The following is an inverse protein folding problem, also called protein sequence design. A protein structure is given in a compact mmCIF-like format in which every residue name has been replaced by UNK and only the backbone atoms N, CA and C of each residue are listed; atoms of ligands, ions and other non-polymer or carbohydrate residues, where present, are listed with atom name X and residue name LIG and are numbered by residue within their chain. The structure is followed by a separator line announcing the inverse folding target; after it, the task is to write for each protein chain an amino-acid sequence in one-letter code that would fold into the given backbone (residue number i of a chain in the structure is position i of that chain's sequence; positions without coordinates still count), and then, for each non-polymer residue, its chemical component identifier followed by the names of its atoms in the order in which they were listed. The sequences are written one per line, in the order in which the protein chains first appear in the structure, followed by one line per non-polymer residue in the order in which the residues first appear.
data_IF_931280296449
#
_entry.id   IF_931280296449
#
_cell.length_a   1.000
_cell.length_b   1.000
_cell.length_c   1.000
_cell.angle_alpha   90.00
_cell.angle_beta   90.00
_cell.angle_gamma   90.00
#
_symmetry.space_group_name_H-M   'P 1'
#
loop_
_entity.id
_entity.type
_entity.pdbx_description
1 polymer ?
#
# COMPACT_ATOMS: atom_id res chain seq x y z
N UNK A 1 -7.13 -49.21 6.88
CA UNK A 1 -6.84 -49.22 7.94
C UNK A 1 -6.21 -47.40 7.78
N UNK A 2 -6.96 -46.62 8.43
CA UNK A 2 -6.45 -45.10 8.64
C UNK A 2 -4.99 -44.74 8.95
N UNK A 3 -4.69 -43.45 8.44
CA UNK A 3 -4.44 -42.14 9.26
C UNK A 3 -4.55 -41.07 8.09
N UNK A 4 -5.90 -40.42 8.52
CA UNK A 4 -5.54 -39.20 8.43
C UNK A 4 -4.42 -38.21 9.32
N UNK A 5 -3.81 -37.66 7.90
CA UNK A 5 -2.99 -36.36 8.49
C UNK A 5 -3.79 -35.01 8.53
N UNK A 6 -4.50 -34.92 9.53
CA UNK A 6 -4.68 -33.42 10.50
C UNK A 6 -4.20 -32.34 9.79
N UNK A 7 -4.48 -31.82 8.68
CA UNK A 7 -3.99 -30.65 8.66
C UNK A 7 -4.42 -29.67 9.32
N UNK A 8 -3.49 -29.29 10.48
CA UNK A 8 -3.73 -28.36 11.61
C UNK A 8 -3.40 -26.83 10.90
N UNK A 9 -4.22 -26.17 10.23
CA UNK A 9 -4.11 -24.95 9.56
C UNK A 9 -4.32 -23.44 11.16
N UNK A 10 -2.72 -23.75 11.59
CA UNK A 10 -2.37 -22.49 12.34
C UNK A 10 -2.46 -21.12 11.87
N UNK A 11 -3.44 -20.39 12.43
CA UNK A 11 -3.85 -19.01 11.74
C UNK A 11 -3.09 -18.40 12.53
N UNK A 12 -1.90 -17.80 12.32
CA UNK A 12 -0.62 -17.08 13.34
C UNK A 12 -1.44 -15.47 12.85
N UNK A 13 -1.58 -15.27 14.20
CA UNK A 13 -1.85 -13.40 14.05
C UNK A 13 -1.17 -12.56 14.63
N UNK A 14 -0.87 -11.74 14.31
CA UNK A 14 0.08 -10.95 14.65
C UNK A 14 -0.04 -9.48 15.06
N UNK A 15 0.27 -8.79 16.43
CA UNK A 15 -0.35 -7.79 17.04
C UNK A 15 0.94 -6.29 15.65
N UNK A 16 -0.20 -5.59 15.88
CA UNK A 16 0.30 -4.14 15.41
C UNK A 16 1.79 -3.76 15.42
N UNK A 17 2.32 -4.36 16.37
CA UNK A 17 4.04 -3.70 16.94
C UNK A 17 4.36 -5.01 15.84
N UNK A 18 4.07 -6.43 16.15
CA UNK A 18 5.15 -7.32 15.28
C UNK A 18 4.84 -7.37 13.56
N UNK A 19 3.69 -6.80 13.05
CA UNK A 19 3.35 -6.47 11.58
C UNK A 19 4.01 -5.04 11.41
N UNK A 20 4.43 -4.34 12.25
CA UNK A 20 5.30 -3.48 11.79
C UNK A 20 6.77 -3.67 11.83
N UNK A 21 7.51 -4.21 12.31
CA UNK A 21 8.63 -5.23 12.07
C UNK A 21 8.52 -5.63 11.16
N UNK A 22 7.83 -6.51 10.54
CA UNK A 22 7.60 -7.58 9.37
C UNK A 22 7.86 -6.45 8.13
N UNK A 23 7.16 -5.16 8.22
CA UNK A 23 6.77 -4.88 7.07
C UNK A 23 7.73 -3.31 6.84
N UNK A 24 8.54 -3.32 8.16
CA UNK A 24 9.67 -2.39 7.89
C UNK A 24 8.52 -0.75 7.71
N UNK A 25 7.31 -0.50 8.50
CA UNK A 25 6.52 0.85 8.64
C UNK A 25 6.40 0.89 9.93
N UNK A 26 5.98 2.44 10.49
CA UNK A 26 5.61 2.50 11.71
C UNK A 26 4.34 2.28 11.47
N UNK A 27 4.19 1.92 13.09
CA UNK A 27 2.11 1.26 14.02
C UNK A 27 1.50 3.22 13.19
N UNK A 28 1.81 4.41 12.85
CA UNK A 28 1.02 5.40 12.31
C UNK A 28 0.95 5.09 11.24
N UNK A 29 1.75 5.08 10.35
CA UNK A 29 1.63 4.24 8.37
C UNK A 29 0.37 3.11 8.72
N UNK A 30 0.90 2.05 9.78
CA UNK A 30 0.08 1.31 9.09
C UNK A 30 -1.85 1.39 9.48
N UNK A 31 -2.41 2.30 10.12
CA UNK A 31 -3.16 2.61 11.26
C UNK A 31 -3.80 3.44 9.45
N UNK A 32 -3.07 4.34 9.36
CA UNK A 32 -3.48 5.27 8.51
C UNK A 32 -4.04 4.37 7.06
N UNK A 33 -3.13 3.40 6.34
CA UNK A 33 -3.42 2.67 5.64
C UNK A 33 -4.44 1.72 5.50
N UNK A 34 -4.76 1.62 7.02
CA UNK A 34 -6.19 0.85 7.45
C UNK A 34 -7.63 1.75 7.13
N UNK A 35 -7.37 3.25 7.42
CA UNK A 35 -8.10 4.01 6.48
C UNK A 35 -8.66 4.26 5.17
N UNK A 36 -6.94 3.70 4.79
CA UNK A 36 -7.14 3.84 2.80
C UNK A 36 -7.15 2.95 2.20
N UNK A 37 -7.35 1.58 2.84
CA UNK A 37 -7.84 0.34 2.48
C UNK A 37 -8.48 -0.32 2.89
N UNK A 38 -10.03 -0.17 2.22
CA UNK A 38 -11.14 -0.73 3.32
C UNK A 38 -11.03 -2.33 2.86
N UNK A 39 -10.23 -2.97 2.28
CA UNK A 39 -9.87 -4.71 2.33
C UNK A 39 -9.03 -4.95 3.22
N UNK A 40 -8.45 -4.14 4.00
CA UNK A 40 -7.08 -4.19 5.39
C UNK A 40 -8.57 -4.04 6.28
N UNK A 41 -9.27 -5.10 7.16
CA UNK A 41 -9.69 -5.02 7.77
C UNK A 41 -9.19 -5.70 9.12
N UNK A 42 -8.43 -5.10 9.93
CA UNK A 42 -7.80 -6.43 10.83
C UNK A 42 -8.54 -6.67 12.34
N UNK A 43 -8.89 -7.72 12.72
CA UNK A 43 -9.62 -8.03 13.92
C UNK A 43 -9.66 -7.30 15.02
N UNK A 44 -9.93 -6.67 15.79
CA UNK A 44 -10.28 -6.32 16.92
C UNK A 44 -10.12 -7.65 17.95
N UNK A 45 -9.33 -7.69 19.24
CA UNK A 45 -9.51 -8.78 20.22
C UNK A 45 -10.48 -7.63 20.95
N UNK A 46 -11.32 -8.01 21.74
CA UNK A 46 -12.04 -7.83 22.94
C UNK A 46 -11.25 -6.84 23.78
N UNK A 47 -10.13 -6.43 24.33
CA UNK A 47 -9.37 -5.46 24.59
C UNK A 47 -8.99 -4.16 23.73
N UNK A 48 -9.41 -4.67 22.37
CA UNK A 48 -9.25 -3.17 21.62
C UNK A 48 -8.11 -3.14 20.51
N UNK A 49 -7.40 -4.64 21.12
CA UNK A 49 -5.85 -4.75 20.14
C UNK A 49 -6.34 -5.31 18.96
N UNK A 50 -4.98 -4.69 17.52
CA UNK A 50 -5.55 -5.05 16.59
C UNK A 50 -4.51 -5.93 16.08
N UNK A 51 -5.20 -7.45 15.70
CA UNK A 51 -4.58 -8.21 15.11
C UNK A 51 -4.75 -8.51 13.71
N UNK A 52 -3.28 -8.86 12.64
CA UNK A 52 -3.69 -8.70 11.59
C UNK A 52 -3.03 -10.70 11.34
N UNK A 53 -3.58 -10.79 10.22
CA UNK A 53 -3.34 -12.14 9.84
C UNK A 53 -2.18 -12.15 8.93
N UNK A 54 -1.73 -13.31 8.42
CA UNK A 54 -0.97 -13.69 7.19
C UNK A 54 -1.57 -12.78 6.02
N UNK A 55 -2.89 -13.02 5.70
CA UNK A 55 -3.57 -12.74 4.52
C UNK A 55 -3.13 -10.69 4.64
N UNK A 56 -3.91 -10.11 6.05
CA UNK A 56 -3.54 -8.93 5.81
C UNK A 56 -2.03 -8.43 5.35
N UNK A 57 -0.95 -9.04 6.08
CA UNK A 57 0.15 -9.06 5.91
C UNK A 57 0.51 -9.02 4.44
N UNK A 58 0.39 -10.21 3.95
CA UNK A 58 0.66 -10.26 2.24
C UNK A 58 -0.40 -8.77 1.62
N UNK A 59 -1.64 -8.34 1.86
CA UNK A 59 -1.55 -7.60 1.24
C UNK A 59 -1.24 -6.24 1.43
N UNK A 60 -0.31 -5.82 2.68
CA UNK A 60 0.63 -4.89 3.33
C UNK A 60 1.31 -4.56 2.51
N UNK A 61 1.95 -6.05 2.31
CA UNK A 61 3.48 -6.11 1.24
C UNK A 61 2.78 -5.83 -0.08
N UNK A 62 2.36 -6.30 -0.85
CA UNK A 62 1.62 -5.30 -1.73
C UNK A 62 1.36 -4.09 -1.77
N UNK A 63 1.07 -3.44 -0.84
CA UNK A 63 1.11 -1.71 -1.13
C UNK A 63 2.52 -1.58 -0.45
N UNK A 64 3.08 -1.48 0.22
CA UNK A 64 4.63 -1.71 -0.06
C UNK A 64 5.26 -1.48 -1.72
N UNK A 65 5.11 -2.86 -2.14
CA UNK A 65 5.66 -2.73 -3.64
C UNK A 65 5.10 -2.08 -4.48
N UNK A 66 3.63 -1.66 -4.25
CA UNK A 66 3.64 -0.83 -5.22
C UNK A 66 3.84 0.58 -5.38
N UNK A 67 3.94 1.06 -3.62
CA UNK A 67 4.55 2.35 -3.11
C UNK A 67 5.61 2.63 -3.36
N UNK A 68 6.75 1.78 -2.92
CA UNK A 68 7.81 2.00 -2.68
C UNK A 68 8.84 1.56 -3.65
N UNK A 69 8.21 0.62 -4.82
CA UNK A 69 9.25 0.46 -5.81
C UNK A 69 8.59 0.28 -6.58
N UNK A 70 7.44 0.70 -7.07
CA UNK A 70 6.53 1.18 -8.80
C UNK A 70 5.94 2.72 -8.73
N UNK A 71 6.47 3.30 -7.43
CA UNK A 71 6.25 4.73 -7.24
C UNK A 71 4.73 5.12 -7.19
N UNK A 72 3.68 4.25 -7.29
CA UNK A 72 2.48 4.52 -7.16
C UNK A 72 1.97 5.16 -6.10
N UNK A 73 0.76 6.07 -5.81
CA UNK A 73 -0.05 6.90 -5.09
C UNK A 73 -0.40 5.75 -4.14
N UNK A 74 -0.69 5.71 -2.75
CA UNK A 74 -1.91 5.15 -1.94
C UNK A 74 -3.03 4.84 -2.88
N UNK A 75 -3.47 6.04 -3.38
CA UNK A 75 -5.01 5.98 -4.12
C UNK A 75 -4.82 5.01 -5.31
N UNK A 76 -3.88 5.23 -6.60
CA UNK A 76 -3.55 4.40 -7.10
C UNK A 76 -2.96 3.13 -6.99
N UNK A 77 -3.01 2.56 -5.73
CA UNK A 77 -2.56 1.44 -5.54
C UNK A 77 -3.88 1.02 -4.91
N UNK A 78 -4.83 1.28 -4.07
CA UNK A 78 -6.02 0.96 -3.82
C UNK A 78 -7.19 0.61 -5.15
N UNK A 79 -6.71 1.27 -6.02
CA UNK A 79 -7.60 0.73 -7.25
C UNK A 79 -7.22 -0.53 -8.19
N UNK A 80 -5.59 -0.54 -8.02
CA UNK A 80 -4.75 -1.83 -8.51
C UNK A 80 -5.36 -2.71 -7.85
N UNK A 81 -5.34 -3.01 -6.56
CA UNK A 81 -5.63 -3.63 -5.09
C UNK A 81 -7.19 -4.20 -5.10
N UNK A 82 -8.50 -3.64 -5.80
CA UNK A 82 -9.66 -3.25 -5.73
C UNK A 82 -10.05 -3.71 -7.13
N UNK A 83 -9.10 -3.76 -8.05
CA UNK A 83 -9.67 -4.26 -9.39
C UNK A 83 -10.52 -2.79 -9.88
N UNK A 84 -10.64 -1.75 -9.65
CA UNK A 84 -10.90 -0.82 -10.32
C UNK A 84 -10.15 -0.32 -11.42
N UNK A 85 -10.71 -0.45 -12.92
CA UNK A 85 -9.88 0.48 -13.86
C UNK A 85 -9.76 1.82 -13.87
N UNK A 86 -8.38 2.12 -13.29
CA UNK A 86 -8.33 3.85 -13.35
C UNK A 86 -8.04 4.01 -14.66
N UNK A 87 -7.78 5.16 -15.31
CA UNK A 87 -6.93 5.51 -16.51
C UNK A 87 -5.81 5.19 -16.59
N UNK A 88 -4.99 4.70 -17.29
CA UNK A 88 -3.82 3.92 -17.88
C UNK A 88 -2.72 4.72 -17.10
N UNK A 89 -2.54 5.98 -17.14
CA UNK A 89 -1.50 6.93 -16.90
C UNK A 89 -1.22 6.51 -14.96
N UNK A 90 0.50 6.46 -14.82
CA UNK A 90 0.48 6.01 -14.06
C UNK A 90 0.31 7.28 -12.71
N UNK A 91 -0.26 6.86 -11.57
CA UNK A 91 -0.90 7.90 -10.54
C UNK A 91 0.34 7.56 -9.76
N UNK A 92 1.62 8.44 -10.30
CA UNK A 92 2.76 9.03 -8.89
C UNK A 92 2.25 9.35 -7.61
N UNK A 93 3.16 9.30 -6.48
CA UNK A 93 3.06 9.84 -5.65
C UNK A 93 2.39 11.23 -5.80
N UNK A 94 1.61 11.78 -6.41
CA UNK A 94 1.23 13.29 -6.71
C UNK A 94 1.16 13.67 -5.98
N UNK A 95 1.28 14.33 -4.67
CA UNK A 95 1.51 15.61 -4.05
C UNK A 95 2.67 15.90 -3.92
N UNK A 96 3.93 15.53 -4.87
CA UNK A 96 5.29 16.35 -4.67
C UNK A 96 5.83 15.76 -6.06
N UNK A 97 5.67 15.46 -6.62
CA UNK A 97 6.51 15.17 -8.51
C UNK A 97 5.66 15.70 -9.78
N UNK A 98 4.19 15.49 -9.32
CA UNK A 98 3.10 16.05 -10.45
C UNK A 98 3.47 17.11 -10.84
N UNK A 99 3.83 18.11 -9.41
CA UNK A 99 4.30 20.35 -9.44
C UNK A 99 5.49 20.06 -9.79
N UNK A 100 6.56 19.02 -9.48
CA UNK A 100 7.92 19.49 -9.73
C UNK A 100 8.16 19.19 -11.42
N UNK A 101 7.48 18.08 -12.13
CA UNK A 101 7.35 18.08 -13.76
C UNK A 101 6.87 19.13 -14.31
N UNK A 102 5.35 19.76 -13.81
CA UNK A 102 4.75 20.91 -14.52
C UNK A 102 5.99 22.09 -14.33
N UNK A 103 6.86 22.20 -12.98
CA UNK A 103 7.53 23.13 -13.34
C UNK A 103 8.81 22.96 -13.94
N UNK A 104 8.94 21.92 -14.26
CA UNK A 104 9.84 21.61 -15.36
C UNK A 104 9.63 21.97 -16.38
N UNK A 105 8.13 21.49 -17.05
CA UNK A 105 8.14 21.76 -18.49
C UNK A 105 7.35 22.92 -18.71
N UNK A 106 6.82 24.15 -17.82
CA UNK A 106 6.66 25.35 -18.15
C UNK A 106 8.03 26.17 -18.04
N UNK A 107 8.77 24.95 -17.22
CA UNK A 107 10.39 25.92 -17.76
C UNK A 107 11.43 25.59 -19.44
N UNK A 108 10.77 25.16 -20.00
CA UNK A 108 10.94 24.51 -21.32
C UNK A 108 10.36 25.13 -22.36
N UNK A 109 9.10 25.80 -21.77
CA UNK A 109 8.45 26.74 -22.32
C UNK A 109 8.94 28.13 -22.76
N UNK A 110 9.83 28.65 -21.61
CA UNK A 110 10.76 29.75 -21.82
C UNK A 110 11.92 29.76 -22.78
N UNK A 111 12.27 28.59 -23.08
CA UNK A 111 13.76 28.44 -23.19
C UNK A 111 13.28 28.43 -25.37
N UNK A 112 12.28 27.93 -25.73
CA UNK A 112 11.81 27.68 -27.08
C UNK A 112 11.86 29.29 -27.74
N UNK A 113 11.56 30.74 -27.10
CA UNK A 113 11.68 31.93 -27.06
C UNK A 113 12.79 32.79 -27.36
N UNK A 114 13.98 31.71 -27.17
CA UNK A 114 15.47 32.55 -27.52
C UNK A 114 16.50 32.11 -28.57
N UNK A 115 15.50 30.81 -29.38
CA UNK A 115 16.76 30.27 -30.21
C UNK A 115 16.42 29.81 -31.64
N UNK A 116 15.38 30.85 -32.32
CA UNK A 116 15.24 30.56 -33.53
C UNK A 116 15.00 32.18 -34.36
#
# INVERSE_FOLDING_TARGET
MDRHQSGVTFTQKYRIGEACRILGITPATLRHWEKVFPLLSPKKTRGGQREYSEEDLRFLGRVIELTRVEGRSLKGSRAILEGVNLPESPQWVGETLVDLRKAIQLMDETDSEIGA
#
